data_IF_666667080769
#
_entry.id   IF_666667080769
#
_cell.length_a   1.000
_cell.length_b   1.000
_cell.length_c   1.000
_cell.angle_alpha   90.00
_cell.angle_beta   90.00
_cell.angle_gamma   90.00
#
_symmetry.space_group_name_H-M   'P 1'
#
loop_
_entity.id
_entity.type
_entity.pdbx_description
1 polymer ?
#
# COMPACT_ATOMS: atom_id res chain seq x y z
N UNK A 1 -25.12 -20.82 10.14
CA UNK A 1 -23.72 -20.91 10.81
C UNK A 1 -22.92 -20.87 9.30
N UNK A 2 -23.41 -20.94 8.40
CA UNK A 2 -22.63 -20.70 6.98
C UNK A 2 -22.76 -19.09 6.35
N UNK A 3 -23.68 -18.42 6.67
CA UNK A 3 -24.12 -17.48 6.45
C UNK A 3 -23.19 -16.26 7.15
N UNK A 4 -23.00 -16.47 8.47
CA UNK A 4 -22.35 -15.86 9.31
C UNK A 4 -20.44 -15.71 9.30
N UNK A 5 -20.16 -17.28 8.77
CA UNK A 5 -18.68 -17.32 8.36
C UNK A 5 -18.77 -16.59 6.93
N UNK A 6 -19.63 -16.05 5.83
CA UNK A 6 -19.16 -15.60 5.00
C UNK A 6 -19.14 -13.97 5.26
N UNK A 7 -20.14 -14.07 6.04
CA UNK A 7 -20.26 -12.32 6.35
C UNK A 7 -19.18 -12.11 7.11
N UNK A 8 -18.82 -12.50 8.24
CA UNK A 8 -17.49 -11.97 9.16
C UNK A 8 -15.93 -12.29 7.78
N UNK A 9 -15.79 -13.04 7.43
CA UNK A 9 -14.70 -13.38 5.91
C UNK A 9 -14.83 -12.51 4.82
N UNK A 10 -15.97 -11.31 4.24
CA UNK A 10 -16.32 -10.27 3.55
C UNK A 10 -15.89 -9.37 4.30
N UNK A 11 -16.45 -9.26 5.50
CA UNK A 11 -15.73 -7.94 6.44
C UNK A 11 -14.71 -7.99 6.86
N UNK A 12 -13.96 -9.29 7.05
CA UNK A 12 -12.39 -8.74 7.30
C UNK A 12 -11.56 -8.99 6.10
N UNK A 13 -11.99 -9.23 4.96
CA UNK A 13 -11.14 -9.07 3.67
C UNK A 13 -11.69 -7.45 3.36
N UNK A 14 -12.83 -6.75 3.74
CA UNK A 14 -13.05 -5.46 3.03
C UNK A 14 -11.66 -4.79 4.31
N UNK A 15 -11.65 -4.50 5.63
CA UNK A 15 -11.00 -4.31 6.40
C UNK A 15 -9.49 -4.43 6.03
N UNK A 16 -8.89 -6.10 5.76
CA UNK A 16 -7.64 -5.67 5.40
C UNK A 16 -7.34 -5.11 3.85
N UNK A 17 -8.37 -4.70 3.07
CA UNK A 17 -8.22 -4.00 2.04
C UNK A 17 -7.96 -2.55 2.21
N UNK A 18 -8.55 -1.90 3.38
CA UNK A 18 -8.45 -0.80 3.95
C UNK A 18 -7.10 -0.57 4.25
N UNK A 19 -6.71 -1.84 5.41
CA UNK A 19 -5.26 -1.13 5.58
C UNK A 19 -4.23 -0.99 4.72
N UNK A 20 -4.36 -2.38 3.29
CA UNK A 20 -3.45 -2.15 2.63
C UNK A 20 -3.53 -0.44 1.63
N UNK A 21 -4.33 -0.34 1.51
CA UNK A 21 -4.67 1.35 0.99
C UNK A 21 -4.16 2.13 2.08
N UNK A 22 -4.60 1.97 3.71
CA UNK A 22 -3.90 3.03 4.04
C UNK A 22 -2.50 2.98 4.71
N UNK A 23 -1.72 2.08 4.26
CA UNK A 23 -0.06 1.65 3.91
C UNK A 23 0.37 2.47 3.15
N UNK A 24 -0.69 2.62 2.06
CA UNK A 24 0.09 3.43 0.39
C UNK A 24 0.15 4.68 1.12
N UNK A 25 -0.92 5.12 1.50
CA UNK A 25 -1.26 6.51 1.74
C UNK A 25 -0.69 7.05 2.98
N UNK A 26 0.05 6.33 3.56
CA UNK A 26 1.24 6.48 4.57
C UNK A 26 2.54 7.40 3.73
N UNK A 27 2.94 6.11 3.25
CA UNK A 27 4.12 6.41 2.27
C UNK A 27 4.29 6.96 1.65
N UNK A 28 2.46 7.55 0.81
CA UNK A 28 3.15 9.14 0.29
C UNK A 28 3.14 10.08 1.21
N UNK A 29 2.65 9.92 1.93
CA UNK A 29 2.54 11.09 2.92
C UNK A 29 4.18 11.78 3.65
N UNK A 30 4.80 10.50 3.30
CA UNK A 30 5.69 10.89 4.13
C UNK A 30 6.60 12.23 4.08
N UNK A 31 6.66 12.71 2.65
CA UNK A 31 7.41 13.90 2.71
C UNK A 31 6.36 15.02 3.07
N UNK A 32 5.16 14.84 3.88
CA UNK A 32 4.14 15.84 3.97
C UNK A 32 3.56 16.35 2.93
N UNK A 33 4.16 15.70 1.28
CA UNK A 33 2.90 16.25 0.59
C UNK A 33 2.28 14.95 -0.10
N UNK A 34 0.91 15.20 0.08
CA UNK A 34 -0.03 13.74 -0.86
C UNK A 34 -0.34 14.71 -1.87
N UNK A 35 -0.23 14.20 -2.95
CA UNK A 35 -0.31 14.80 -4.50
C UNK A 35 -1.48 14.54 -5.12
N UNK A 36 -1.64 14.61 -6.29
CA UNK A 36 -3.11 14.28 -6.60
C UNK A 36 -2.39 13.23 -7.50
N UNK A 37 -1.27 13.01 -7.62
CA UNK A 37 -0.54 12.33 -8.84
C UNK A 37 -0.46 11.07 -7.89
N UNK A 38 -0.51 11.37 -6.73
CA UNK A 38 -0.28 10.00 -6.13
C UNK A 38 -1.26 9.04 -5.56
N UNK A 39 -2.13 10.19 -5.26
CA UNK A 39 -3.34 9.66 -5.16
C UNK A 39 -4.06 8.51 -6.47
N UNK A 40 -3.98 9.62 -7.44
CA UNK A 40 -4.26 8.45 -8.83
C UNK A 40 -3.42 7.17 -9.04
N UNK A 41 -2.34 7.20 -8.48
CA UNK A 41 -1.34 6.09 -8.68
C UNK A 41 -2.25 4.89 -7.59
N UNK A 42 -2.81 5.24 -6.64
CA UNK A 42 -3.29 4.81 -5.04
C UNK A 42 -4.47 3.92 -6.06
N UNK A 43 -5.41 5.09 -6.78
CA UNK A 43 -6.86 4.59 -7.43
C UNK A 43 -6.25 3.24 -8.42
N UNK A 44 -5.53 3.80 -8.99
CA UNK A 44 -4.81 3.17 -9.79
C UNK A 44 -4.85 1.08 -9.67
N UNK A 45 -4.20 1.72 -8.63
CA UNK A 45 -3.55 0.66 -7.69
C UNK A 45 -4.64 -0.64 -7.05
N UNK A 46 -5.69 0.11 -6.39
CA UNK A 46 -6.68 -0.10 -5.90
C UNK A 46 -7.76 -1.01 -6.71
N UNK A 47 -7.99 -0.20 -8.22
CA UNK A 47 -8.36 -0.82 -9.63
C UNK A 47 -8.26 -2.42 -9.92
N UNK A 48 -6.80 -2.38 -9.74
CA UNK A 48 -5.77 -3.43 -10.30
C UNK A 48 -5.67 -4.51 -9.23
N UNK A 49 -5.71 -4.07 -7.87
CA UNK A 49 -5.23 -5.29 -6.52
C UNK A 49 -6.74 -6.02 -6.31
N UNK A 50 -7.88 -5.49 -6.63
CA UNK A 50 -9.38 -5.63 -6.27
C UNK A 50 -10.04 -5.68 -7.21
N UNK A 51 -10.09 -5.40 -8.57
CA UNK A 51 -10.72 -5.48 -9.55
C UNK A 51 -12.08 -4.89 -9.54
N UNK A 52 -12.40 -3.84 -9.00
CA UNK A 52 -13.19 -2.75 -8.62
C UNK A 52 -13.27 -1.34 -9.40
N UNK A 53 -14.46 -1.01 -9.62
CA UNK A 53 -14.55 0.06 -10.85
C UNK A 53 -13.90 1.51 -10.24
N UNK A 54 -13.85 2.47 -10.90
CA UNK A 54 -12.97 3.99 -10.36
C UNK A 54 -14.13 4.35 -9.15
N UNK A 55 -15.50 4.44 -9.64
CA UNK A 55 -16.01 5.01 -8.22
C UNK A 55 -16.08 4.18 -6.68
N UNK A 56 -15.67 2.96 -7.12
CA UNK A 56 -15.27 2.03 -5.70
C UNK A 56 -14.42 2.14 -5.03
N UNK A 57 -13.28 2.54 -6.13
CA UNK A 57 -11.67 2.53 -6.09
C UNK A 57 -11.64 3.88 -5.18
N UNK A 58 -12.40 5.26 -5.56
CA UNK A 58 -12.36 6.22 -4.40
C UNK A 58 -12.72 6.04 -3.46
N UNK A 59 -14.16 5.53 -3.12
CA UNK A 59 -14.27 5.41 -1.92
C UNK A 59 -13.83 4.60 -0.88
N UNK A 60 -13.24 3.72 -1.44
CA UNK A 60 -12.08 2.71 -0.59
C UNK A 60 -11.00 3.08 0.16
N UNK A 61 -11.09 4.52 -0.94
CA UNK A 61 -9.45 5.55 -1.11
C UNK A 61 -9.83 6.35 0.29
N UNK A 62 -11.62 6.92 0.04
CA UNK A 62 -11.61 7.82 1.47
C UNK A 62 -11.81 7.26 2.87
N UNK A 63 -11.99 5.86 2.69
CA UNK A 63 -12.33 4.93 3.78
C UNK A 63 -10.70 5.10 4.19
N UNK A 64 -9.57 4.45 3.19
CA UNK A 64 -8.34 4.81 3.89
C UNK A 64 -8.10 5.37 4.34
N UNK A 65 -8.32 6.79 3.94
CA UNK A 65 -7.76 7.85 4.37
C UNK A 65 -8.08 8.50 5.72
N UNK A 66 -9.11 8.15 6.03
CA UNK A 66 -9.72 8.54 7.46
C UNK A 66 -9.23 7.59 8.48
N UNK A 67 -8.61 6.07 7.87
CA UNK A 67 -7.94 4.67 8.93
C UNK A 67 -6.93 5.52 9.09
N UNK A 68 -6.53 6.18 7.74
CA UNK A 68 -4.77 6.08 8.11
C UNK A 68 -3.95 7.64 9.07
N UNK A 69 -5.21 8.59 9.45
CA UNK A 69 -5.33 9.73 9.82
C UNK A 69 -5.29 9.12 11.55
N UNK A 70 -6.28 7.97 11.83
CA UNK A 70 -6.51 7.70 13.15
C UNK A 70 -5.40 6.64 13.74
N UNK A 71 -4.91 5.87 12.51
CA UNK A 71 -3.56 5.33 12.79
C UNK A 71 -2.15 6.34 13.60
N UNK A 72 -1.51 6.15 14.18
CA UNK A 72 0.37 6.71 14.69
C UNK A 72 0.82 5.77 14.12
N UNK A 73 0.62 4.50 14.48
CA UNK A 73 1.53 3.67 13.83
C UNK A 73 1.70 2.66 12.52
N UNK A 74 2.51 2.55 11.77
CA UNK A 74 2.52 1.62 10.64
C UNK A 74 2.30 -0.01 11.18
N UNK A 75 2.57 -0.05 12.14
CA UNK A 75 2.44 -1.63 12.63
C UNK A 75 1.22 -2.04 12.73
N UNK A 76 0.24 -0.86 12.98
CA UNK A 76 -1.18 -1.71 12.97
C UNK A 76 -1.82 -1.82 11.34
N UNK A 77 -1.21 -1.37 10.22
CA UNK A 77 -1.26 -1.57 8.96
C UNK A 77 -0.39 -2.94 8.41
N UNK A 78 0.46 -3.23 9.02
CA UNK A 78 1.52 -4.47 8.40
C UNK A 78 0.92 -5.31 8.92
N UNK A 79 0.63 -5.52 10.28
CA UNK A 79 0.08 -6.30 11.21
C UNK A 79 -0.89 -7.51 10.47
N UNK A 80 -2.15 -7.17 9.73
CA UNK A 80 -2.37 -8.20 8.61
C UNK A 80 -1.93 -8.80 7.04
N UNK A 81 -1.20 -7.74 7.20
CA UNK A 81 -0.66 -7.64 6.07
C UNK A 81 0.79 -8.92 5.78
N UNK A 82 1.10 -8.99 6.71
CA UNK A 82 2.58 -9.56 6.40
C UNK A 82 1.91 -11.20 6.86
N UNK A 83 -0.12 -11.62 7.10
CA UNK A 83 -0.12 -12.72 6.69
C UNK A 83 -0.54 -13.21 4.98
N UNK A 84 -0.26 -12.01 4.04
CA UNK A 84 -0.58 -11.88 2.55
C UNK A 84 0.33 -12.90 2.28
N UNK A 85 0.66 -13.55 0.97
CA UNK A 85 1.00 -14.15 0.15
C UNK A 85 2.24 -13.26 0.13
N UNK A 86 3.77 -14.29 -0.18
CA UNK A 86 4.57 -13.48 -0.57
C UNK A 86 4.62 -12.47 -2.20
N UNK A 87 3.94 -13.11 -3.13
CA UNK A 87 3.71 -12.44 -4.03
C UNK A 87 2.79 -10.99 -4.14
N UNK A 88 1.87 -11.00 -3.12
CA UNK A 88 0.45 -9.88 -2.61
C UNK A 88 1.68 -8.98 -1.94
N UNK A 89 3.15 -9.22 -1.01
CA UNK A 89 3.30 -8.64 0.10
C UNK A 89 4.44 -7.51 -1.23
N UNK A 90 5.01 -8.26 -2.28
CA UNK A 90 6.17 -7.92 -3.08
C UNK A 90 5.30 -7.14 -4.17
N UNK A 91 4.08 -7.20 -4.31
CA UNK A 91 3.06 -5.88 -5.33
C UNK A 91 2.77 -4.59 -4.36
N UNK A 92 2.49 -5.05 -3.03
CA UNK A 92 2.59 -3.70 -2.06
C UNK A 92 4.16 -2.99 -2.59
N UNK A 93 4.98 -3.63 -2.14
CA UNK A 93 6.39 -2.39 -2.09
C UNK A 93 6.75 -2.00 -3.90
N UNK A 94 6.04 -2.66 -4.84
CA UNK A 94 6.25 -2.00 -5.55
C UNK A 94 5.41 -1.32 -6.12
N UNK A 95 4.10 -1.16 -5.85
CA UNK A 95 3.17 -0.10 -5.62
C UNK A 95 3.50 1.50 -4.89
N UNK A 96 4.80 1.11 -3.81
CA UNK A 96 5.24 2.05 -2.47
C UNK A 96 6.16 2.96 -3.98
N UNK A 97 6.71 1.72 -4.35
CA UNK A 97 8.01 2.56 -5.24
C UNK A 97 7.60 3.45 -5.90
N UNK A 98 6.63 2.72 -7.02
CA UNK A 98 5.75 3.96 -8.17
C UNK A 98 5.23 5.20 -7.44
N UNK A 99 4.93 5.18 -5.96
CA UNK A 99 4.37 6.39 -5.33
C UNK A 99 5.61 7.24 -5.25
N UNK A 100 6.95 6.46 -4.47
CA UNK A 100 8.11 7.72 -3.96
C UNK A 100 8.74 7.53 -5.77
N UNK A 101 8.62 7.01 -6.64
CA UNK A 101 9.33 7.78 -7.95
C UNK A 101 8.56 8.76 -8.61
N UNK A 102 7.07 9.09 -7.98
CA UNK A 102 6.41 9.75 -9.11
C UNK A 102 6.59 11.24 -8.81
N UNK A 103 7.39 11.62 -7.85
CA UNK A 103 7.64 13.41 -7.50
C UNK A 103 9.38 13.26 -8.38
N UNK A 104 10.46 12.81 -8.75
CA UNK A 104 11.12 12.62 -9.21
C UNK A 104 12.36 12.92 -8.26
N UNK A 105 12.03 12.76 -6.96
CA UNK A 105 12.91 13.18 -5.90
C UNK A 105 13.28 11.70 -4.73
N UNK A 106 13.55 10.75 -5.25
CA UNK A 106 13.68 9.79 -3.76
C UNK A 106 14.57 10.32 -2.47
N UNK A 107 14.81 10.92 -1.47
CA UNK A 107 15.38 11.37 -0.54
C UNK A 107 15.43 9.97 0.24
N UNK A 108 16.46 10.08 2.14
CA UNK A 108 16.99 9.22 2.04
C UNK A 108 15.73 8.60 3.17
N UNK A 109 14.72 9.78 3.40
CA UNK A 109 13.39 9.01 4.53
C UNK A 109 12.55 8.61 4.13
N UNK A 110 12.71 8.43 2.72
CA UNK A 110 11.44 7.55 1.87
C UNK A 110 12.32 5.85 1.83
N UNK A 111 13.29 5.94 1.33
CA UNK A 111 14.09 4.92 1.35
C UNK A 111 14.34 3.80 2.87
N UNK A 112 14.09 4.84 4.09
CA UNK A 112 14.27 4.10 5.45
C UNK A 112 12.98 3.60 5.28
N UNK A 113 11.77 4.81 5.43
CA UNK A 113 10.60 4.22 5.67
C UNK A 113 10.30 2.80 4.71
N UNK A 114 10.64 2.79 3.61
CA UNK A 114 10.20 1.60 2.82
C UNK A 114 11.26 0.05 3.34
N UNK A 115 12.59 0.40 3.65
CA UNK A 115 13.22 -0.55 4.71
C UNK A 115 12.54 -1.12 5.64
N UNK A 116 11.71 -0.65 6.24
CA UNK A 116 11.19 -0.48 7.62
C UNK A 116 10.26 -1.74 7.43
N UNK A 117 9.18 -0.99 6.06
CA UNK A 117 7.91 -1.21 5.95
C UNK A 117 8.19 -2.93 5.17
N UNK A 118 9.19 -2.97 4.67
CA UNK A 118 9.59 -4.24 4.08
C UNK A 118 9.97 -5.34 5.47
N UNK A 119 10.99 -4.41 6.25
CA UNK A 119 11.01 -5.78 7.66
C UNK A 119 10.28 -6.44 7.96
N UNK A 120 9.39 -5.19 8.22
CA UNK A 120 7.70 -5.60 8.86
C UNK A 120 6.93 -6.47 8.41
N UNK A 121 7.37 -6.61 6.70
CA UNK A 121 6.34 -7.79 6.20
C UNK A 121 6.96 -8.78 5.54
N UNK A 122 8.38 -8.99 6.25
CA UNK A 122 9.16 -10.14 5.89
C UNK A 122 9.36 -10.22 4.48
N UNK A 123 10.10 -8.93 3.91
CA UNK A 123 10.73 -8.78 2.37
C UNK A 123 12.01 -8.50 2.91
N UNK A 124 12.78 -9.13 2.03
CA UNK A 124 14.19 -9.49 1.87
C UNK A 124 14.61 -8.07 1.30
N UNK A 125 16.25 -7.51 2.17
CA UNK A 125 16.62 -6.49 1.19
C UNK A 125 16.88 -7.02 -0.31
N UNK A 126 17.50 -7.91 -0.80
CA UNK A 126 17.49 -8.35 -1.81
C UNK A 126 16.57 -8.22 -2.59
N UNK A 127 15.49 -8.66 -2.73
CA UNK A 127 13.74 -8.34 -3.57
C UNK A 127 13.64 -7.37 -3.34
N UNK A 128 13.63 -5.96 -2.34
CA UNK A 128 13.50 -4.91 -2.54
C UNK A 128 13.92 -4.08 -3.38
N UNK A 129 15.46 -4.47 -3.31
CA UNK A 129 16.65 -3.89 -4.27
C UNK A 129 16.06 -4.34 -5.58
N UNK A 130 15.63 -5.20 -6.11
CA UNK A 130 15.33 -5.99 -7.25
C UNK A 130 14.29 -5.37 -7.51
N UNK A 131 12.75 -5.13 -6.83
CA UNK A 131 11.67 -4.20 -7.14
C UNK A 131 12.15 -2.68 -7.38
N UNK A 132 12.85 -1.99 -6.46
CA UNK A 132 13.49 -0.70 -6.51
C UNK A 132 14.25 -0.32 -8.67
N UNK A 133 15.04 -1.44 -8.19
CA UNK A 133 15.86 -1.66 -9.58
C UNK A 133 14.28 -1.28 -10.97
N UNK A 134 13.55 -2.61 -10.83
CA UNK A 134 12.29 -2.63 -11.53
C UNK A 134 11.90 -1.24 -12.07
N UNK A 135 11.00 -0.86 -10.79
CA UNK A 135 10.38 0.25 -10.77
C UNK A 135 11.16 1.50 -11.37
N UNK A 136 12.08 1.76 -11.05
CA UNK A 136 13.24 3.15 -11.33
C UNK A 136 13.43 3.13 -13.29
N UNK A 137 13.29 1.50 -13.71
CA UNK A 137 13.78 1.74 -15.05
C UNK A 137 12.52 1.83 -15.72
N UNK A 138 11.00 1.19 -14.99
CA UNK A 138 9.84 1.69 -16.00
C UNK A 138 9.64 3.21 -16.34
N UNK A 139 10.14 4.00 -14.99
CA UNK A 139 10.36 5.45 -15.35
C UNK A 139 10.88 5.93 -15.86
N UNK A 140 11.63 5.58 -16.81
CA UNK A 140 13.09 6.15 -17.22
C UNK A 140 12.45 6.67 -19.04
#
# INVERSE_FOLDING_TARGET
MFKNLFKNQKKQNFNNNILVIALLIHAAKIDENYTEIEKKIIIKAIIQLYNVSSNEAEKLLKLAEKKEVESNQIVEFTREIKKFSIEFRLKIIEIIWKIVYSDDTSDNYESNLIRRICGLLYISDKDNGIIKTKVKNLLK
#
